data_IF_815367001650
#
_entry.id   IF_815367001650
#
_cell.length_a   1.000
_cell.length_b   1.000
_cell.length_c   1.000
_cell.angle_alpha   90.00
_cell.angle_beta   90.00
_cell.angle_gamma   90.00
#
_symmetry.space_group_name_H-M   'P 1'
#
loop_
_entity.id
_entity.type
_entity.pdbx_description
1 polymer ?
#
# COMPACT_ATOMS: atom_id res chain seq x y z
N UNK A 1 -8.17 -2.05 20.18
CA UNK A 1 -7.25 -3.26 19.88
C UNK A 1 -8.05 -4.13 20.44
N UNK A 2 -8.24 -5.30 20.32
CA UNK A 2 -8.78 -6.40 20.25
C UNK A 2 -7.61 -7.16 21.50
N UNK A 3 -8.26 -8.01 22.57
CA UNK A 3 -7.55 -8.59 23.29
C UNK A 3 -6.55 -9.77 22.57
N UNK A 4 -7.32 -10.24 21.54
CA UNK A 4 -6.50 -11.02 20.83
C UNK A 4 -4.69 -10.94 19.87
N UNK A 5 -5.83 -9.45 19.41
CA UNK A 5 -4.10 -8.85 19.01
C UNK A 5 -3.07 -8.72 19.84
N UNK A 6 -3.22 -8.33 21.01
CA UNK A 6 -2.79 -7.79 22.20
C UNK A 6 -1.84 -9.21 22.45
N UNK A 7 -1.93 -10.07 22.84
CA UNK A 7 -1.45 -11.46 22.84
C UNK A 7 -0.75 -11.76 21.73
N UNK A 8 -1.38 -11.74 20.68
CA UNK A 8 -0.33 -12.02 19.17
C UNK A 8 0.95 -11.35 19.31
N UNK A 9 0.59 -10.20 19.06
CA UNK A 9 1.85 -9.09 19.48
C UNK A 9 2.68 -8.98 20.55
N UNK A 10 2.47 -9.92 21.56
CA UNK A 10 3.06 -10.38 22.63
C UNK A 10 4.20 -11.72 22.43
N UNK A 11 3.70 -12.55 21.48
CA UNK A 11 3.89 -14.30 21.16
C UNK A 11 4.74 -13.71 20.26
N UNK A 12 5.03 -12.58 19.66
CA UNK A 12 5.91 -12.29 17.96
C UNK A 12 6.73 -11.18 18.98
N UNK A 13 6.90 -10.97 19.73
CA UNK A 13 7.55 -9.98 20.72
C UNK A 13 7.83 -8.23 20.26
N UNK A 14 6.46 -8.43 19.80
CA UNK A 14 6.61 -7.18 18.70
C UNK A 14 5.37 -6.11 20.13
N UNK A 15 5.45 -4.69 20.07
CA UNK A 15 5.02 -3.66 21.20
C UNK A 15 4.30 -3.13 19.80
N UNK A 16 2.72 -2.78 20.06
CA UNK A 16 2.01 -1.83 19.69
C UNK A 16 2.20 -0.73 20.05
N UNK A 17 1.99 0.31 18.90
CA UNK A 17 1.87 1.70 19.70
C UNK A 17 1.07 2.81 19.10
N UNK A 18 0.49 3.82 19.96
CA UNK A 18 -0.51 4.87 19.04
C UNK A 18 0.29 5.77 19.25
N UNK A 19 0.78 6.59 17.40
CA UNK A 19 1.49 7.63 17.14
C UNK A 19 0.82 8.46 16.22
N UNK A 20 0.63 9.53 16.52
CA UNK A 20 -0.23 10.60 15.78
C UNK A 20 -1.55 9.88 15.34
N UNK A 21 -1.89 10.02 16.02
CA UNK A 21 -3.25 8.41 15.64
C UNK A 21 -3.58 7.53 15.00
N UNK A 22 -2.27 6.77 14.63
CA UNK A 22 -1.77 5.47 13.88
C UNK A 22 -1.19 4.64 14.58
N UNK A 23 -1.07 3.32 14.29
CA UNK A 23 -0.90 1.74 14.94
C UNK A 23 0.38 2.24 14.26
N UNK A 24 1.50 1.85 15.32
CA UNK A 24 3.24 1.50 14.81
C UNK A 24 3.47 0.03 15.63
N UNK A 25 4.60 -0.14 15.04
CA UNK A 25 5.32 -1.60 16.05
C UNK A 25 6.54 -0.69 16.15
N UNK A 26 6.89 -1.46 17.28
CA UNK A 26 8.37 -1.49 17.65
C UNK A 26 8.74 -3.31 17.84
N UNK A 27 10.28 -3.72 18.11
CA UNK A 27 10.61 -5.15 18.23
C UNK A 27 10.93 -5.86 16.44
N UNK A 28 10.95 -7.24 17.00
CA UNK A 28 11.32 -7.57 15.66
C UNK A 28 9.98 -8.28 14.94
N UNK A 29 10.04 -7.76 13.21
CA UNK A 29 9.25 -7.93 12.82
C UNK A 29 9.13 -8.70 11.66
N UNK A 30 10.69 -9.56 11.83
CA UNK A 30 10.48 -10.48 10.92
C UNK A 30 9.36 -11.95 10.29
N UNK A 31 8.72 -12.25 11.57
CA UNK A 31 7.72 -13.31 11.33
C UNK A 31 6.21 -12.16 10.38
N UNK A 32 6.03 -11.44 10.95
CA UNK A 32 5.29 -10.47 10.76
C UNK A 32 5.17 -9.88 9.20
N UNK A 33 6.68 -9.36 8.81
CA UNK A 33 6.93 -9.13 7.26
C UNK A 33 6.96 -10.57 6.70
N UNK A 34 6.90 -11.99 6.85
CA UNK A 34 6.69 -13.02 6.16
C UNK A 34 5.17 -13.44 6.14
N UNK A 35 4.50 -13.52 7.49
CA UNK A 35 2.80 -13.34 6.81
C UNK A 35 2.20 -12.32 6.08
N UNK A 36 2.99 -11.02 5.97
CA UNK A 36 2.17 -9.99 5.04
C UNK A 36 2.82 -10.65 3.44
N UNK A 37 4.06 -10.85 3.39
CA UNK A 37 4.68 -11.48 1.83
C UNK A 37 3.54 -12.55 1.61
N UNK A 38 3.22 -13.52 2.29
CA UNK A 38 2.19 -14.43 2.16
C UNK A 38 0.92 -13.59 1.98
N UNK A 39 0.14 -13.10 2.61
CA UNK A 39 -0.73 -12.49 2.07
C UNK A 39 -0.79 -11.71 0.96
N UNK A 40 -0.06 -11.06 0.43
CA UNK A 40 0.36 -10.25 -0.43
C UNK A 40 0.32 -11.53 -1.70
N UNK A 41 1.36 -12.52 -2.00
CA UNK A 41 1.11 -13.49 -2.74
C UNK A 41 -0.55 -13.91 -2.75
N UNK A 42 -1.10 -14.10 -1.75
CA UNK A 42 -2.56 -14.56 -2.14
C UNK A 42 -3.48 -13.71 -2.55
N UNK A 43 -3.37 -12.57 -2.21
CA UNK A 43 -4.02 -11.42 -3.16
C UNK A 43 -3.70 -10.90 -4.15
N UNK A 44 -2.64 -10.65 -4.76
CA UNK A 44 -2.13 -11.06 -6.21
C UNK A 44 -2.88 -12.34 -7.17
N UNK A 45 -2.55 -13.47 -6.55
CA UNK A 45 -3.54 -14.64 -7.02
C UNK A 45 -5.19 -14.74 -6.52
N UNK A 46 -5.74 -13.44 -6.69
CA UNK A 46 -7.60 -13.23 -6.87
C UNK A 46 -7.59 -14.02 -5.37
N UNK A 47 -7.07 -14.39 -5.01
CA UNK A 47 -7.80 -15.39 -3.11
C UNK A 47 -8.00 -14.10 -2.10
N UNK A 48 -8.48 -12.91 -2.68
CA UNK A 48 -8.54 -11.68 -2.16
C UNK A 48 -8.65 -10.18 -2.28
N UNK A 49 -8.84 -9.31 -2.20
CA UNK A 49 -9.10 -8.08 -2.66
C UNK A 49 -7.56 -7.30 -2.60
N UNK A 50 -6.89 -6.64 -3.37
CA UNK A 50 -5.83 -6.01 -3.53
C UNK A 50 -5.93 -4.95 -2.62
N UNK A 51 -4.87 -4.26 -2.63
CA UNK A 51 -4.95 -3.04 -1.60
C UNK A 51 -4.17 -2.13 -1.96
N UNK A 52 -4.68 -0.80 -2.42
CA UNK A 52 -4.00 0.12 -3.13
C UNK A 52 -4.14 1.55 -2.13
N UNK A 53 -2.97 2.11 -1.39
CA UNK A 53 -3.05 3.61 -0.89
C UNK A 53 -3.36 4.43 -1.89
N UNK A 54 -4.07 5.79 -1.48
CA UNK A 54 -4.22 6.72 -2.24
C UNK A 54 -3.58 7.60 -1.03
N UNK A 55 -2.70 8.60 -1.26
CA UNK A 55 -2.36 9.94 -0.48
C UNK A 55 -3.65 10.67 -0.44
N UNK A 56 -4.03 11.53 0.50
CA UNK A 56 -4.92 12.42 0.77
C UNK A 56 -4.35 13.57 -0.07
N UNK A 57 -3.49 13.99 -0.57
CA UNK A 57 -3.46 15.05 -1.60
C UNK A 57 -4.15 14.71 -2.91
N UNK A 58 -4.78 13.15 -3.37
CA UNK A 58 -4.62 12.89 -4.29
C UNK A 58 -6.59 12.11 -3.95
N UNK A 59 -7.21 13.22 -3.76
CA UNK A 59 -8.55 13.59 -3.11
C UNK A 59 -9.27 12.86 -4.32
N UNK A 60 -9.44 11.64 -5.08
CA UNK A 60 -9.41 11.01 -6.34
C UNK A 60 -11.01 10.57 -6.29
N UNK A 61 -12.14 11.30 -6.77
CA UNK A 61 -13.19 10.47 -7.52
C UNK A 61 -13.14 9.48 -8.01
N UNK A 62 -11.93 8.78 -8.75
CA UNK A 62 -11.25 7.60 -9.30
C UNK A 62 -11.36 6.28 -8.36
N UNK A 63 -11.90 6.59 -7.04
CA UNK A 63 -11.32 5.63 -6.30
C UNK A 63 -12.53 5.68 -5.72
N UNK A 64 -13.71 6.37 -5.64
CA UNK A 64 -15.34 6.31 -4.99
C UNK A 64 -16.41 5.92 -6.16
N UNK A 65 -16.68 5.08 -6.68
CA UNK A 65 -16.27 3.36 -5.49
C UNK A 65 -15.19 3.25 -5.93
N UNK A 66 -14.64 2.12 -4.96
CA UNK A 66 -13.39 1.57 -5.19
C UNK A 66 -13.22 0.61 -6.77
N UNK A 67 -12.40 0.73 -7.57
CA UNK A 67 -11.93 -0.76 -8.72
C UNK A 67 -12.52 -1.86 -8.05
N UNK A 68 -13.09 -2.57 -8.79
CA UNK A 68 -13.50 -4.30 -8.72
C UNK A 68 -12.13 -5.00 -8.33
N UNK A 69 -12.44 -5.37 -7.24
CA UNK A 69 -11.50 -6.55 -6.54
C UNK A 69 -10.06 -5.73 -5.65
N UNK A 70 -10.70 -4.19 -5.57
CA UNK A 70 -9.64 -3.78 -4.48
C UNK A 70 -10.50 -3.33 -3.57
N UNK A 71 -9.24 -2.65 -2.72
CA UNK A 71 -9.62 -1.83 -1.47
C UNK A 71 -8.90 -0.66 -1.38
N UNK A 72 -8.96 0.86 -1.20
CA UNK A 72 -8.65 1.47 -1.13
C UNK A 72 -8.62 2.24 0.51
N UNK A 73 -7.17 3.07 0.28
CA UNK A 73 -6.86 3.17 2.14
C UNK A 73 -7.44 4.39 2.04
N UNK A 74 -7.88 4.87 3.08
CA UNK A 74 -8.54 5.95 3.13
C UNK A 74 -7.61 7.27 4.05
N UNK A 75 -6.18 7.79 2.90
CA UNK A 75 -5.48 8.23 3.27
C UNK A 75 -5.67 9.73 3.88
N UNK A 76 -6.29 10.10 5.18
CA UNK A 76 -6.96 11.27 5.44
C UNK A 76 -5.53 12.53 5.45
N UNK A 77 -4.33 11.65 5.66
CA UNK A 77 -3.22 13.15 5.67
C UNK A 77 -2.77 13.30 5.05
N UNK A 78 -3.30 14.38 4.28
CA UNK A 78 -2.28 15.26 3.24
C UNK A 78 -0.81 15.40 3.16
N UNK A 79 0.10 14.83 4.12
CA UNK A 79 1.20 15.12 4.93
C UNK A 79 2.07 13.83 4.97
N UNK A 80 1.86 12.35 4.67
CA UNK A 80 2.18 11.74 5.18
C UNK A 80 2.60 10.80 3.65
N UNK A 81 4.02 10.84 3.87
CA UNK A 81 4.82 10.15 2.87
C UNK A 81 4.48 8.27 2.83
N UNK A 82 3.56 7.98 3.67
CA UNK A 82 3.96 6.37 3.71
C UNK A 82 3.49 5.35 3.17
N UNK A 83 3.22 5.94 2.35
CA UNK A 83 2.47 4.86 1.01
C UNK A 83 3.58 3.53 0.23
N UNK A 84 4.92 4.38 0.36
CA UNK A 84 5.90 3.93 -0.22
C UNK A 84 6.34 2.86 1.33
N UNK A 85 6.44 3.09 2.22
CA UNK A 85 6.62 2.16 3.32
C UNK A 85 5.68 0.68 3.68
N UNK A 86 4.51 1.51 3.49
CA UNK A 86 3.69 0.53 3.09
C UNK A 86 3.65 -0.31 2.11
N UNK A 87 4.31 0.10 0.82
CA UNK A 87 4.75 -0.73 0.00
C UNK A 87 5.62 -2.19 0.34
N UNK A 88 6.70 -1.48 0.96
CA UNK A 88 7.88 -2.32 1.59
C UNK A 88 7.68 -3.10 2.57
N UNK A 89 6.54 -2.55 3.07
CA UNK A 89 5.92 -3.46 4.46
C UNK A 89 4.54 -4.89 3.91
N UNK A 90 4.36 -4.78 2.59
CA UNK A 90 4.05 -5.70 2.00
C UNK A 90 2.39 -5.49 2.49
N UNK A 91 2.08 -4.09 3.28
CA UNK A 91 0.78 -3.83 3.72
C UNK A 91 -0.47 -3.36 2.42
N UNK A 92 0.56 -3.09 1.92
CA UNK A 92 -0.50 -2.55 0.29
C UNK A 92 0.56 -3.03 -0.66
N UNK A 93 -0.74 -3.32 -2.03
CA UNK A 93 -0.20 -3.89 -3.13
C UNK A 93 0.13 -2.82 -4.30
N UNK A 94 0.06 -1.56 -4.28
CA UNK A 94 0.19 -0.27 -4.74
C UNK A 94 0.36 0.77 -3.94
N UNK A 95 0.85 1.42 -4.26
CA UNK A 95 0.08 3.25 -3.80
C UNK A 95 0.28 4.37 -4.95
N UNK A 96 -1.03 5.43 -4.85
CA UNK A 96 -0.54 6.59 -5.59
C UNK A 96 0.20 7.89 -4.40
N UNK A 97 1.19 8.30 -5.39
CA UNK A 97 2.21 9.51 -4.59
C UNK A 97 2.03 10.91 -5.66
N UNK A 98 2.15 11.94 -5.44
CA UNK A 98 2.70 12.88 -6.31
C UNK A 98 4.25 12.36 -6.56
N UNK A 99 4.74 12.95 -8.05
CA UNK A 99 6.03 12.42 -8.42
C UNK A 99 7.13 12.85 -7.38
N UNK A 100 6.47 14.02 -6.87
CA UNK A 100 7.62 15.03 -5.88
C UNK A 100 8.05 14.17 -5.20
N UNK A 101 7.41 13.88 -4.71
CA UNK A 101 7.24 12.90 -3.52
C UNK A 101 7.84 11.03 -3.10
N UNK A 102 8.46 11.23 -4.28
CA UNK A 102 9.24 9.70 -4.87
C UNK A 102 10.61 9.46 -3.92
N UNK A 103 11.08 8.62 -3.53
CA UNK A 103 12.36 8.45 -2.94
C UNK A 103 13.18 7.99 -4.11
N UNK A 104 14.69 9.35 -3.76
CA UNK A 104 15.87 9.07 -4.41
C UNK A 104 16.04 7.74 -5.05
N UNK A 105 16.21 6.80 -3.62
CA UNK A 105 16.30 5.72 -4.29
C UNK A 105 15.50 4.61 -4.62
N UNK A 106 15.05 3.82 -5.51
CA UNK A 106 13.68 3.49 -6.27
C UNK A 106 14.39 1.88 -6.62
N UNK A 107 15.60 1.46 -6.43
CA UNK A 107 15.75 0.05 -7.15
C UNK A 107 14.61 -1.18 -7.09
N UNK A 108 14.21 -0.72 -5.61
CA UNK A 108 13.41 -2.40 -5.34
C UNK A 108 11.32 -1.80 -5.96
N UNK A 109 11.60 -0.76 -6.85
CA UNK A 109 10.27 -0.18 -6.89
C UNK A 109 9.94 0.19 -8.11
N UNK A 110 8.35 0.05 -9.14
CA UNK A 110 8.42 0.34 -10.16
C UNK A 110 7.19 1.40 -10.18
N UNK A 111 7.87 2.63 -10.87
CA UNK A 111 6.78 3.84 -10.68
C UNK A 111 6.47 3.88 -12.77
N UNK A 112 5.02 4.34 -12.25
CA UNK A 112 4.51 4.40 -13.55
C UNK A 112 3.42 6.09 -13.23
N UNK A 113 4.31 6.76 -13.87
CA UNK A 113 3.23 8.04 -14.22
C UNK A 113 2.42 7.97 -14.91
N UNK A 114 1.07 8.51 -14.26
CA UNK A 114 0.02 8.62 -14.69
C UNK A 114 -0.30 10.14 -14.59
N UNK A 115 -1.03 10.74 -15.35
CA UNK A 115 -1.69 12.01 -15.93
C UNK A 115 -3.29 11.92 -15.21
N UNK A 116 -3.58 12.12 -14.24
CA UNK A 116 -4.88 11.96 -13.93
C UNK A 116 -5.25 13.00 -12.86
N UNK A 117 -5.23 14.42 -13.84
CA UNK A 117 -5.21 16.01 -12.83
C UNK A 117 -4.58 16.81 -12.49
N UNK A 118 -3.49 15.68 -11.86
CA UNK A 118 -1.92 16.03 -11.19
C UNK A 118 -0.81 14.67 -11.92
N UNK A 119 0.50 15.28 -11.89
CA UNK A 119 1.32 14.27 -12.21
C UNK A 119 2.11 13.66 -10.96
N UNK A 120 1.10 12.67 -10.93
CA UNK A 120 1.31 11.16 -9.64
C UNK A 120 1.60 9.93 -10.33
N UNK A 121 2.62 9.27 -9.33
CA UNK A 121 3.23 8.05 -10.05
C UNK A 121 2.59 6.67 -9.19
N UNK A 122 1.80 6.01 -10.13
CA UNK A 122 1.61 4.42 -9.74
C UNK A 122 3.05 4.01 -9.48
N UNK A 123 2.90 3.38 -8.00
CA UNK A 123 3.91 2.68 -7.20
C UNK A 123 3.84 1.65 -6.93
N UNK A 124 4.92 0.70 -7.62
CA UNK A 124 4.80 -1.09 -6.57
C UNK A 124 6.11 -1.53 -6.34
N UNK A 125 5.79 -2.53 -5.80
CA UNK A 125 7.20 -3.41 -5.82
C UNK A 125 7.71 -3.93 -6.86
N UNK A 126 9.00 -3.79 -7.41
CA UNK A 126 9.50 -3.70 -8.66
C UNK A 126 9.36 -5.39 -9.11
N UNK A 127 9.41 -6.64 -7.96
CA UNK A 127 8.75 -8.18 -8.15
C UNK A 127 7.26 -8.03 -8.51
N UNK A 128 6.51 -7.61 -8.49
CA UNK A 128 4.92 -7.41 -8.72
C UNK A 128 4.68 -7.01 -9.97
N UNK A 129 5.65 -6.13 -10.77
CA UNK A 129 5.48 -5.15 -11.80
C UNK A 129 4.93 -5.81 -13.08
N UNK A 130 4.47 -7.22 -13.06
CA UNK A 130 4.11 -7.77 -14.39
C UNK A 130 3.11 -8.86 -14.04
N UNK A 131 2.44 -8.22 -12.54
CA UNK A 131 1.42 -9.02 -12.26
C UNK A 131 0.03 -8.52 -12.82
N UNK A 132 -0.64 -9.42 -13.30
CA UNK A 132 -1.83 -9.03 -14.23
C UNK A 132 -3.08 -8.07 -13.97
N UNK A 133 -3.20 -8.31 -12.68
CA UNK A 133 -4.19 -7.75 -11.91
C UNK A 133 -3.95 -6.40 -11.65
N UNK A 134 -2.90 -6.45 -11.25
CA UNK A 134 -1.83 -4.51 -11.19
C UNK A 134 -1.62 -3.89 -12.47
N UNK A 135 -1.51 -4.56 -13.98
CA UNK A 135 -1.42 -4.20 -15.03
C UNK A 135 -3.02 -3.93 -15.78
N UNK A 136 -3.84 -4.65 -15.15
CA UNK A 136 -5.36 -4.25 -15.26
C UNK A 136 -5.86 -3.26 -14.55
N UNK A 137 -5.26 -2.97 -13.67
CA UNK A 137 -5.35 -1.26 -13.17
C UNK A 137 -4.91 -0.33 -13.75
N UNK A 138 -3.81 -0.54 -14.10
CA UNK A 138 -2.99 0.58 -14.66
C UNK A 138 -3.36 0.67 -16.19
N UNK A 139 -3.91 -0.26 -16.71
CA UNK A 139 -4.14 0.15 -18.01
C UNK A 139 -5.80 1.12 -17.92
N UNK A 140 -6.69 0.44 -16.93
CA UNK A 140 -8.17 1.21 -16.31
C UNK A 140 -7.79 2.64 -15.93
N UNK A 141 -6.65 2.62 -15.35
CA UNK A 141 -6.41 4.40 -14.84
C UNK A 141 -5.99 5.13 -16.03
N UNK A 142 -4.73 4.36 -17.22
CA UNK A 142 -4.76 5.37 -18.24
C UNK A 142 -5.30 5.63 -19.13
N UNK A 143 -6.81 5.15 -19.32
CA UNK A 143 -7.83 5.45 -20.47
C UNK A 143 -8.92 6.37 -19.64
N UNK A 144 -8.75 6.71 -18.43
CA UNK A 144 -9.60 7.90 -17.83
C UNK A 144 -8.98 9.18 -18.10
#
# INVERSE_FOLDING_TARGET
MSRNQKKCAQVFGIKLFKHKRRWSTIGDQTLLQHERKVHQVARLQGKSRLRIEVNGCLDSPYFNPPPSGWVVGTGNNLSDPHGIQYLRQHIVDVCLCPLTDLPAESEDLTIIPLNINSEVGFVMLQQHANQERIIGLVNTLKQM
#
